data_IF_315932635853
#
_entry.id   IF_315932635853
#
_cell.length_a   1.000
_cell.length_b   1.000
_cell.length_c   1.000
_cell.angle_alpha   90.00
_cell.angle_beta   90.00
_cell.angle_gamma   90.00
#
_symmetry.space_group_name_H-M   'P 1'
#
loop_
_entity.id
_entity.type
_entity.pdbx_description
1 polymer ?
#
# COMPACT_ATOMS: atom_id res chain seq x y z
N UNK A 1 17.77 -15.05 5.83
CA UNK A 1 16.84 -15.56 4.86
C UNK A 1 17.30 -14.33 3.69
N UNK A 2 16.58 -14.31 2.47
CA UNK A 2 16.97 -13.06 1.74
C UNK A 2 15.64 -12.09 2.37
N UNK A 3 15.94 -10.57 2.71
CA UNK A 3 15.20 -9.91 3.30
C UNK A 3 13.98 -9.61 2.64
N UNK A 4 13.10 -8.84 3.04
CA UNK A 4 11.70 -8.50 2.25
C UNK A 4 11.92 -7.07 1.74
N UNK A 5 11.79 -6.89 0.93
CA UNK A 5 11.73 -5.50 0.06
C UNK A 5 10.58 -4.66 0.82
N UNK A 6 11.41 -3.72 0.99
CA UNK A 6 10.52 -2.36 1.92
C UNK A 6 9.84 -1.48 1.02
N UNK A 7 9.14 -1.43 0.69
CA UNK A 7 8.24 -0.35 -0.20
C UNK A 7 7.46 0.91 0.47
N UNK A 8 7.88 1.87 0.03
CA UNK A 8 7.21 3.06 0.76
C UNK A 8 6.17 3.77 -0.27
N UNK A 9 5.02 4.22 0.46
CA UNK A 9 3.97 4.72 -0.21
C UNK A 9 4.05 6.03 0.12
N UNK A 10 4.32 6.67 -1.23
CA UNK A 10 4.28 8.48 -1.28
C UNK A 10 3.06 8.67 -0.77
N UNK A 11 3.34 9.87 -0.14
CA UNK A 11 2.44 10.59 0.65
C UNK A 11 1.62 11.48 -0.40
N UNK A 12 2.31 12.28 -1.09
CA UNK A 12 1.95 13.62 -1.98
C UNK A 12 0.65 13.30 -2.51
N UNK A 13 -0.29 14.54 -2.33
CA UNK A 13 -1.62 15.21 -3.48
C UNK A 13 -0.98 15.71 -4.69
N UNK A 14 -0.32 15.96 -4.89
CA UNK A 14 0.43 16.47 -6.48
C UNK A 14 1.71 15.56 -6.97
N UNK A 15 1.71 15.22 -8.31
CA UNK A 15 3.21 15.04 -8.82
C UNK A 15 4.29 15.75 -7.85
N UNK A 16 4.52 17.00 -7.86
CA UNK A 16 5.50 17.56 -6.88
C UNK A 16 6.04 17.10 -5.65
N UNK A 17 4.68 16.83 -4.89
CA UNK A 17 4.86 16.20 -3.53
C UNK A 17 5.40 14.73 -3.46
N UNK A 18 4.74 14.03 -4.45
CA UNK A 18 5.11 12.77 -4.80
C UNK A 18 6.84 12.50 -5.15
N UNK A 19 6.95 13.00 -5.98
CA UNK A 19 8.39 13.36 -6.55
C UNK A 19 9.98 13.61 -5.33
N UNK A 20 8.82 15.16 -4.48
CA UNK A 20 9.68 14.70 -3.70
C UNK A 20 9.72 14.86 -2.22
N UNK A 21 8.97 13.21 -1.86
CA UNK A 21 8.66 12.34 -1.24
C UNK A 21 9.45 11.20 -1.48
N UNK A 22 10.10 10.98 -2.51
CA UNK A 22 10.73 9.47 -3.20
C UNK A 22 12.01 9.37 -2.53
N UNK A 23 12.89 10.25 -2.94
CA UNK A 23 14.20 10.30 -2.51
C UNK A 23 14.26 10.33 -0.53
N UNK A 24 13.48 11.10 0.05
CA UNK A 24 13.47 10.90 1.15
C UNK A 24 13.02 9.45 1.69
N UNK A 25 12.35 8.65 1.00
CA UNK A 25 11.35 7.57 1.55
C UNK A 25 12.92 6.44 0.96
N UNK A 26 13.61 6.64 0.13
CA UNK A 26 14.95 5.70 -0.36
C UNK A 26 15.74 6.01 1.11
N UNK A 27 15.93 7.29 1.33
CA UNK A 27 17.12 7.58 2.44
C UNK A 27 16.57 7.19 3.81
N UNK A 28 15.01 6.57 3.86
CA UNK A 28 14.63 6.07 5.27
C UNK A 28 14.65 4.77 5.26
N UNK A 29 15.04 4.20 3.54
CA UNK A 29 15.58 2.69 3.42
C UNK A 29 14.61 2.14 2.96
N UNK A 30 13.57 2.63 1.86
CA UNK A 30 12.98 2.14 0.94
C UNK A 30 13.74 1.73 -0.19
N UNK A 31 13.20 0.15 -0.09
CA UNK A 31 14.42 -0.95 -1.78
C UNK A 31 13.38 -0.35 -2.89
N UNK A 32 11.95 0.17 -2.53
CA UNK A 32 10.84 0.94 -4.03
C UNK A 32 9.94 1.75 -3.59
N UNK A 33 9.24 2.88 -3.88
CA UNK A 33 8.18 3.54 -3.91
C UNK A 33 7.03 3.23 -4.53
N UNK A 34 5.75 3.84 -3.54
CA UNK A 34 4.81 3.49 -4.46
C UNK A 34 3.84 5.04 -4.65
N UNK A 35 3.64 4.86 -5.68
CA UNK A 35 2.96 6.23 -6.40
C UNK A 35 1.53 5.79 -6.48
N UNK A 36 0.46 6.48 -5.43
CA UNK A 36 -0.92 5.99 -5.42
C UNK A 36 -1.34 7.39 -6.17
N UNK A 37 -1.87 6.53 -7.70
CA UNK A 37 -2.59 7.77 -8.66
C UNK A 37 -3.99 8.42 -8.05
N UNK A 38 -4.33 7.63 -7.42
CA UNK A 38 -5.92 8.16 -6.64
C UNK A 38 -5.69 9.25 -5.55
N UNK A 39 -4.40 9.60 -5.27
CA UNK A 39 -4.24 10.38 -4.47
C UNK A 39 -4.11 11.40 -4.81
N UNK A 40 -4.25 11.56 -6.13
CA UNK A 40 -4.01 12.61 -7.01
C UNK A 40 -5.08 13.41 -7.01
N UNK A 41 -6.50 12.78 -6.75
CA UNK A 41 -7.67 13.37 -6.71
C UNK A 41 -8.17 14.18 -5.34
N UNK A 42 -7.12 14.11 -4.70
CA UNK A 42 -7.62 14.69 -3.07
C UNK A 42 -6.59 15.75 -2.61
N UNK A 43 -7.20 16.45 -1.35
CA UNK A 43 -6.28 17.59 -1.01
C UNK A 43 -6.41 17.24 0.26
N UNK A 44 -5.35 17.96 1.15
CA UNK A 44 -5.22 17.90 2.56
C UNK A 44 -5.71 19.51 3.25
N UNK A 45 -6.66 19.21 4.19
CA UNK A 45 -6.57 20.61 4.52
C UNK A 45 -6.55 20.15 6.76
N UNK A 46 -5.47 20.89 7.04
CA UNK A 46 -5.63 21.14 8.52
C UNK A 46 -6.43 21.34 9.20
N UNK A 47 -7.71 21.58 10.14
CA UNK A 47 -8.10 22.17 10.84
C UNK A 47 -7.76 21.60 12.59
N UNK A 48 -7.42 22.79 13.02
CA UNK A 48 -7.17 22.74 14.67
C UNK A 48 -8.70 22.89 15.02
N UNK A 49 -9.21 22.02 16.32
CA UNK A 49 -9.99 21.80 16.87
C UNK A 49 -9.57 21.75 18.04
N UNK A 50 -10.41 22.17 19.21
CA UNK A 50 -10.18 22.41 20.72
C UNK A 50 -10.80 21.46 21.50
N UNK A 51 -10.40 20.51 21.81
CA UNK A 51 -11.41 19.38 22.37
C UNK A 51 -11.11 19.77 24.26
N UNK A 52 -12.56 20.51 25.08
CA UNK A 52 -12.68 20.61 26.34
C UNK A 52 -12.56 19.47 27.25
N UNK A 53 -11.69 19.24 27.24
CA UNK A 53 -11.60 17.37 28.65
C UNK A 53 -11.92 17.86 30.12
N UNK A 54 -12.65 17.52 30.52
CA UNK A 54 -11.86 17.23 32.10
C UNK A 54 -10.99 17.59 32.71
N UNK A 55 -10.06 17.01 31.88
CA UNK A 55 -8.13 16.81 32.27
C UNK A 55 -7.14 18.24 31.74
N UNK A 56 -8.38 18.87 30.58
CA UNK A 56 -8.07 20.14 29.86
C UNK A 56 -8.12 20.62 28.77
N UNK A 57 -7.57 21.37 28.52
CA UNK A 57 -7.42 22.07 26.67
C UNK A 57 -6.79 21.15 25.92
N UNK A 58 -7.01 19.81 25.16
CA UNK A 58 -6.34 19.28 24.33
C UNK A 58 -6.64 20.03 22.48
N UNK A 59 -5.84 20.51 22.35
CA UNK A 59 -5.90 20.88 21.37
C UNK A 59 -5.35 19.30 19.81
N UNK A 60 -6.58 19.23 19.19
CA UNK A 60 -6.48 17.98 18.15
C UNK A 60 -6.22 18.95 16.63
N UNK A 61 -5.52 18.30 15.75
CA UNK A 61 -5.47 18.57 14.50
C UNK A 61 -6.11 17.53 13.99
N UNK A 62 -7.43 17.99 12.99
CA UNK A 62 -8.16 16.94 12.68
C UNK A 62 -7.43 16.87 10.55
N UNK A 63 -7.24 16.39 10.12
CA UNK A 63 -6.98 16.44 8.60
C UNK A 63 -8.11 15.63 7.82
N UNK A 64 -8.93 17.13 7.27
CA UNK A 64 -9.78 16.32 6.38
C UNK A 64 -9.05 16.57 5.16
N UNK A 65 -9.45 15.41 4.13
CA UNK A 65 -9.26 15.07 2.99
C UNK A 65 -10.80 15.26 1.88
N UNK A 66 -10.02 16.22 1.31
CA UNK A 66 -11.46 17.26 0.11
C UNK A 66 -11.22 16.22 -1.57
N UNK A 67 -12.28 15.85 -1.71
CA UNK A 67 -12.00 15.09 -2.90
C UNK A 67 -11.90 16.01 -4.54
N UNK A 68 -11.55 15.86 -5.72
CA UNK A 68 -11.51 16.68 -6.70
C UNK A 68 -12.56 15.90 -8.06
N UNK A 69 -13.25 16.99 -8.62
CA UNK A 69 -13.62 15.83 -10.04
C UNK A 69 -12.59 15.12 -10.52
N UNK A 70 -12.80 14.07 -11.58
CA UNK A 70 -11.97 13.53 -12.60
C UNK A 70 -11.40 14.11 -13.32
N UNK A 71 -12.15 15.44 -14.09
CA UNK A 71 -11.11 16.22 -14.79
C UNK A 71 -10.25 17.30 -14.37
N UNK A 72 -10.35 17.25 -12.97
CA UNK A 72 -9.25 17.93 -12.20
C UNK A 72 -7.70 17.84 -12.51
N UNK A 73 -7.40 16.65 -13.20
CA UNK A 73 -6.08 15.47 -13.25
C UNK A 73 -5.63 15.34 -14.58
N UNK A 74 -4.75 15.59 -15.40
CA UNK A 74 -3.98 15.04 -16.48
C UNK A 74 -3.48 14.18 -15.71
N UNK A 75 -3.84 12.88 -16.17
CA UNK A 75 -3.18 11.60 -15.91
C UNK A 75 -2.37 10.97 -16.59
N UNK A 76 -2.24 11.31 -18.09
CA UNK A 76 -1.17 11.21 -19.00
C UNK A 76 0.03 12.03 -18.45
N UNK A 77 -0.09 13.26 -18.37
CA UNK A 77 1.25 14.11 -18.10
C UNK A 77 1.02 13.79 -16.51
N UNK A 78 0.93 13.57 -15.76
CA UNK A 78 1.27 13.32 -14.20
C UNK A 78 1.62 11.62 -14.08
N UNK A 79 1.42 10.90 -14.87
CA UNK A 79 2.44 9.32 -14.85
C UNK A 79 3.46 9.69 -15.39
N UNK A 80 3.76 10.12 -16.69
CA UNK A 80 5.02 10.50 -17.19
C UNK A 80 5.72 11.34 -16.44
N UNK A 81 5.19 12.63 -15.96
CA UNK A 81 6.51 13.31 -15.19
C UNK A 81 6.96 12.44 -13.80
N UNK A 82 6.04 11.52 -12.97
CA UNK A 82 6.42 10.54 -11.89
C UNK A 82 7.87 9.75 -12.16
N UNK A 83 7.17 9.04 -13.46
CA UNK A 83 8.20 8.05 -14.31
C UNK A 83 9.12 8.63 -14.61
N UNK A 84 9.35 9.62 -15.49
CA UNK A 84 10.69 10.63 -15.82
C UNK A 84 11.39 11.05 -14.24
N UNK A 85 10.80 11.38 -13.38
CA UNK A 85 11.51 11.87 -11.98
C UNK A 85 11.63 10.92 -11.42
N UNK A 86 11.19 10.45 -10.86
CA UNK A 86 11.55 9.05 -9.82
C UNK A 86 12.54 8.09 -9.98
N UNK A 87 14.13 7.94 -9.54
CA UNK A 87 14.38 6.86 -10.38
C UNK A 87 14.67 5.90 -9.72
N UNK A 88 13.61 5.93 -8.30
CA UNK A 88 13.53 4.32 -7.53
C UNK A 88 12.83 3.36 -8.03
N UNK A 89 12.99 2.11 -7.82
CA UNK A 89 11.84 1.20 -8.54
C UNK A 89 10.60 1.54 -8.26
N UNK A 90 9.36 1.59 -8.50
CA UNK A 90 8.30 2.80 -9.00
C UNK A 90 7.47 0.87 -9.10
N UNK A 91 6.21 1.08 -7.81
CA UNK A 91 4.97 0.60 -8.18
C UNK A 91 3.89 1.84 -8.59
N UNK A 92 3.05 1.56 -9.39
CA UNK A 92 2.11 1.86 -9.47
C UNK A 92 0.75 1.74 -9.16
N UNK A 93 -0.28 2.86 -8.37
CA UNK A 93 -1.45 1.69 -7.45
C UNK A 93 -2.40 2.84 -8.14
N UNK A 94 -3.40 2.37 -8.90
CA UNK A 94 -4.71 3.04 -9.05
C UNK A 94 -5.79 2.42 -7.97
N UNK A 95 -6.19 3.08 -6.38
CA UNK A 95 -6.94 2.55 -5.82
C UNK A 95 -8.89 2.53 -5.98
N UNK A 96 -9.73 1.86 -6.00
CA UNK A 96 -11.10 2.37 -6.13
C UNK A 96 -11.22 2.57 -4.86
N UNK A 97 -12.32 3.45 -4.80
CA UNK A 97 -12.83 3.45 -3.34
C UNK A 97 -13.46 2.32 -2.46
N UNK A 98 -13.86 1.14 -3.06
CA UNK A 98 -14.47 -0.04 -2.54
C UNK A 98 -13.60 -0.21 -1.65
N UNK A 99 -12.15 -0.26 -2.06
CA UNK A 99 -10.75 -1.20 -1.60
C UNK A 99 -9.83 0.28 -0.57
N UNK A 100 -10.42 1.25 -0.35
CA UNK A 100 -10.02 2.40 0.47
C UNK A 100 -9.00 3.16 -0.42
N UNK A 101 -9.32 3.52 -1.56
CA UNK A 101 -8.62 4.40 -2.28
C UNK A 101 -9.39 5.30 -2.28
N UNK A 102 -8.88 6.74 -3.18
CA UNK A 102 -9.61 7.56 -3.32
C UNK A 102 -10.03 8.44 -4.96
N UNK A 103 -10.02 7.26 -5.89
CA UNK A 103 -10.15 7.33 -7.34
C UNK A 103 -11.91 7.87 -7.56
N UNK A 104 -12.04 9.13 -8.13
CA UNK A 104 -13.07 9.37 -8.67
C UNK A 104 -14.23 8.87 -9.25
N UNK A 105 -13.89 8.52 -10.66
CA UNK A 105 -14.04 7.81 -11.69
C UNK A 105 -15.04 6.37 -11.46
N UNK A 106 -15.31 6.02 -12.69
CA UNK A 106 -16.29 4.61 -13.34
C UNK A 106 -14.60 3.43 -13.03
N UNK A 107 -15.22 2.46 -12.98
CA UNK A 107 -14.30 1.48 -13.35
C UNK A 107 -13.62 1.52 -14.63
N UNK A 108 -14.41 1.31 -15.46
CA UNK A 108 -13.80 1.72 -17.03
C UNK A 108 -12.98 2.80 -17.30
N UNK A 109 -13.00 4.11 -16.53
CA UNK A 109 -12.29 5.42 -16.56
C UNK A 109 -10.99 4.89 -15.74
N UNK A 110 -11.21 3.86 -14.61
CA UNK A 110 -10.15 3.55 -13.82
C UNK A 110 -8.87 2.49 -13.90
N UNK A 111 -9.30 1.67 -15.28
CA UNK A 111 -9.00 1.04 -16.30
C UNK A 111 -8.11 1.32 -17.05
N UNK A 112 -8.57 2.70 -17.51
CA UNK A 112 -7.99 3.13 -18.49
C UNK A 112 -6.41 4.18 -18.25
N UNK A 113 -7.02 4.53 -16.71
CA UNK A 113 -5.86 4.86 -16.13
C UNK A 113 -4.63 4.39 -16.00
N UNK A 114 -4.92 2.27 -15.52
CA UNK A 114 -4.03 1.47 -15.27
C UNK A 114 -3.50 1.04 -16.43
N UNK A 115 -3.78 1.43 -18.05
CA UNK A 115 -3.22 0.67 -19.01
C UNK A 115 -2.20 1.78 -19.49
N UNK A 116 -3.02 3.39 -19.21
CA UNK A 116 -1.70 4.03 -19.16
C UNK A 116 -0.45 4.33 -18.28
N UNK A 117 -0.85 3.66 -17.25
CA UNK A 117 0.32 3.59 -16.08
C UNK A 117 0.63 2.30 -16.43
N UNK A 118 0.67 1.41 -17.31
CA UNK A 118 1.46 -0.08 -17.76
C UNK A 118 2.00 0.54 -18.91
N UNK A 119 1.45 1.30 -19.58
CA UNK A 119 2.32 1.84 -20.87
C UNK A 119 3.56 2.61 -20.33
N UNK A 120 3.99 3.33 -19.31
CA UNK A 120 4.78 3.74 -18.55
C UNK A 120 6.06 3.36 -17.97
N UNK A 121 5.93 1.61 -18.31
CA UNK A 121 6.67 0.33 -17.74
C UNK A 121 7.35 0.90 -16.51
N UNK A 122 6.11 0.84 -15.27
CA UNK A 122 6.89 1.03 -13.90
C UNK A 122 7.45 -0.42 -13.81
N UNK A 123 8.23 -0.60 -13.08
CA UNK A 123 8.76 -1.87 -12.17
C UNK A 123 7.71 -2.48 -12.05
N UNK A 124 6.65 -2.20 -11.02
CA UNK A 124 5.25 -2.94 -10.67
C UNK A 124 4.27 -1.93 -10.99
N UNK A 125 3.15 -2.97 -11.20
CA UNK A 125 1.78 -2.38 -11.23
C UNK A 125 0.75 -3.19 -10.02
N UNK A 126 -0.26 -2.49 -9.15
CA UNK A 126 -0.90 -2.96 -8.50
C UNK A 126 -2.74 -3.08 -9.38
N UNK A 127 -2.69 -4.53 -9.23
CA UNK A 127 -3.89 -4.59 -9.81
C UNK A 127 -4.62 -5.24 -8.84
N UNK A 128 -6.06 -4.99 -8.43
CA UNK A 128 -6.84 -5.47 -7.66
C UNK A 128 -7.39 -7.37 -8.17
N UNK A 129 -7.80 -7.92 -7.55
CA UNK A 129 -8.17 -9.65 -7.88
C UNK A 129 -9.31 -9.51 -8.13
N UNK A 130 -10.06 -8.38 -7.80
CA UNK A 130 -11.76 -8.27 -8.29
C UNK A 130 -12.18 -7.90 -9.54
N UNK A 131 -11.13 -6.74 -10.13
CA UNK A 131 -11.29 -6.19 -11.50
C UNK A 131 -11.56 -7.54 -12.40
N UNK A 132 -13.34 -7.33 -13.28
CA UNK A 132 -13.55 -8.48 -14.14
C UNK A 132 -12.13 -9.06 -14.84
N UNK A 133 -12.69 -10.14 -14.85
CA UNK A 133 -11.74 -11.09 -15.22
C UNK A 133 -11.41 -11.16 -16.48
N UNK A 134 -11.85 -10.73 -17.68
CA UNK A 134 -11.61 -10.38 -19.06
C UNK A 134 -10.75 -8.51 -19.16
N UNK A 135 -11.07 -7.86 -18.49
CA UNK A 135 -10.30 -6.61 -17.97
C UNK A 135 -9.17 -6.83 -17.65
N UNK A 136 -8.74 -7.54 -16.59
CA UNK A 136 -7.89 -7.92 -15.89
C UNK A 136 -6.72 -8.69 -16.48
N UNK A 137 -7.19 -9.79 -16.76
CA UNK A 137 -6.56 -10.64 -18.07
C UNK A 137 -5.73 -9.57 -19.48
N UNK A 138 -6.59 -8.93 -19.89
CA UNK A 138 -6.02 -7.78 -20.88
C UNK A 138 -4.97 -6.67 -20.37
N UNK A 139 -5.22 -6.37 -18.75
CA UNK A 139 -3.88 -5.40 -18.23
C UNK A 139 -2.92 -6.28 -17.93
N UNK A 140 -3.16 -7.66 -17.25
CA UNK A 140 -1.94 -8.12 -17.07
C UNK A 140 -1.27 -8.84 -18.77
N UNK A 141 -2.08 -9.15 -19.41
CA UNK A 141 -1.20 -9.59 -20.98
C UNK A 141 -0.35 -8.01 -21.47
N UNK A 142 -1.02 -7.01 -20.95
CA UNK A 142 -0.41 -5.55 -21.41
C UNK A 142 0.97 -5.62 -20.41
N UNK A 143 0.94 -5.54 -19.10
CA UNK A 143 2.00 -5.30 -18.74
C UNK A 143 3.57 -6.12 -18.66
N UNK A 144 2.96 -7.81 -19.76
CA UNK A 144 3.94 -8.25 -20.14
C UNK A 144 4.88 -8.99 -19.59
N UNK A 145 6.19 -9.05 -19.60
CA UNK A 145 7.52 -9.04 -18.79
C UNK A 145 8.32 -7.94 -18.41
N UNK A 146 7.99 -6.58 -18.22
CA UNK A 146 8.53 -5.49 -18.39
C UNK A 146 8.49 -5.11 -16.84
N UNK A 147 6.68 -5.22 -16.64
CA UNK A 147 6.15 -4.54 -15.43
C UNK A 147 5.64 -6.24 -14.95
N UNK A 148 6.04 -6.06 -13.60
CA UNK A 148 5.42 -7.22 -12.44
C UNK A 148 4.38 -6.56 -11.78
N UNK A 149 3.48 -7.75 -11.73
CA UNK A 149 2.30 -7.36 -11.16
C UNK A 149 1.71 -8.06 -9.85
N UNK A 150 1.53 -7.18 -8.98
CA UNK A 150 0.73 -7.04 -7.62
C UNK A 150 -1.02 -7.21 -7.99
N UNK A 151 -1.06 -8.38 -7.22
CA UNK A 151 -2.80 -9.05 -6.95
C UNK A 151 -3.00 -8.62 -5.96
N UNK A 152 -3.65 -7.71 -5.99
CA UNK A 152 -4.08 -7.01 -4.36
C UNK A 152 -5.48 -7.37 -4.05
N UNK A 153 -5.52 -7.62 -2.65
CA UNK A 153 -7.11 -7.45 -1.76
C UNK A 153 -6.80 -6.45 -0.39
N UNK A 154 -8.29 -5.84 -0.74
CA UNK A 154 -7.96 -4.90 0.71
C UNK A 154 -9.64 -5.43 1.61
N UNK A 155 -9.91 -5.71 2.03
CA UNK A 155 -10.67 -5.72 3.23
C UNK A 155 -10.94 -4.24 4.03
N UNK A 156 -12.00 -3.67 4.29
CA UNK A 156 -12.72 -2.46 4.67
C UNK A 156 -13.13 -2.52 6.44
N UNK A 157 -13.41 -3.75 6.35
CA UNK A 157 -14.86 -4.34 7.29
C UNK A 157 -14.66 -5.13 8.07
N UNK A 158 -14.30 -5.80 7.49
CA UNK A 158 -14.19 -8.01 9.00
C UNK A 158 -12.65 -8.22 7.95
N UNK A 159 -12.02 -9.16 9.25
CA UNK A 159 -11.01 -9.77 8.77
C UNK A 159 -10.84 -11.39 8.97
N UNK A 160 -11.14 -11.76 7.63
CA UNK A 160 -11.31 -13.46 7.75
C UNK A 160 -10.49 -13.85 8.75
N UNK A 161 -10.91 -15.31 8.65
CA UNK A 161 -10.20 -16.29 9.43
C UNK A 161 -8.99 -16.85 8.72
N UNK A 162 -8.48 -17.28 9.42
CA UNK A 162 -6.82 -17.52 9.22
C UNK A 162 -6.47 -18.73 7.87
N UNK A 163 -7.63 -19.69 7.69
CA UNK A 163 -7.94 -20.65 6.63
C UNK A 163 -8.16 -19.83 5.41
N UNK A 164 -9.38 -18.43 5.56
CA UNK A 164 -9.41 -17.86 4.71
C UNK A 164 -8.23 -17.03 4.11
N UNK A 165 -7.69 -16.14 4.76
CA UNK A 165 -6.83 -15.67 4.45
C UNK A 165 -5.75 -16.50 3.15
N UNK A 166 -5.40 -17.24 4.13
CA UNK A 166 -4.43 -18.75 3.70
C UNK A 166 -4.73 -18.82 2.09
N UNK A 167 -6.21 -19.36 2.09
CA UNK A 167 -6.85 -19.48 0.79
C UNK A 167 -6.60 -18.46 -0.05
N UNK A 168 -7.29 -17.60 0.05
CA UNK A 168 -7.26 -16.07 -0.70
C UNK A 168 -5.91 -16.10 -1.18
N UNK A 169 -4.86 -15.80 -0.82
CA UNK A 169 -3.19 -16.14 -0.89
C UNK A 169 -3.10 -16.85 -2.30
N UNK A 170 -3.91 -18.27 -1.69
CA UNK A 170 -3.54 -19.54 -2.75
C UNK A 170 -3.79 -19.18 -3.50
N UNK A 171 -5.31 -18.91 -3.94
CA UNK A 171 -5.83 -18.75 -5.10
C UNK A 171 -5.25 -17.46 -5.97
N UNK A 172 -4.96 -16.61 -5.32
CA UNK A 172 -4.68 -15.74 -5.90
C UNK A 172 -3.20 -15.33 -6.44
N UNK A 173 -2.51 -16.43 -6.26
CA UNK A 173 -1.38 -16.72 -6.26
C UNK A 173 -0.84 -17.00 -7.83
N UNK A 174 -1.38 -17.46 -8.95
CA UNK A 174 -1.12 -17.21 -10.19
C UNK A 174 -1.60 -16.12 -10.67
N UNK A 175 -2.42 -15.09 -10.20
CA UNK A 175 -2.72 -14.12 -10.89
C UNK A 175 -1.88 -12.54 -11.04
N UNK A 176 -0.47 -13.10 -10.59
CA UNK A 176 0.51 -11.81 -10.67
C UNK A 176 1.71 -12.21 -10.11
N UNK A 177 2.59 -12.07 -9.29
CA UNK A 177 3.64 -12.37 -9.14
C UNK A 177 4.11 -11.90 -7.77
N UNK A 178 3.01 -11.40 -7.42
CA UNK A 178 3.33 -11.12 -5.63
C UNK A 178 1.64 -11.08 -5.38
N UNK A 179 1.07 -11.97 -4.37
CA UNK A 179 -0.38 -11.87 -3.67
C UNK A 179 0.13 -10.46 -2.41
N UNK A 180 -0.67 -9.21 -2.25
CA UNK A 180 -1.07 -7.98 -1.28
C UNK A 180 -2.41 -8.39 -0.83
N UNK A 181 -2.62 -8.35 0.39
CA UNK A 181 -3.63 -8.51 0.81
C UNK A 181 -3.76 -7.72 2.58
N UNK A 182 -4.53 -6.36 2.62
CA UNK A 182 -4.23 -5.76 3.40
C UNK A 182 -5.84 -5.82 4.44
N UNK A 183 -5.89 -5.72 5.05
CA UNK A 183 -6.85 -5.77 6.21
C UNK A 183 -7.47 -4.46 7.46
N UNK A 184 -8.22 -4.03 7.49
CA UNK A 184 -8.53 -3.22 8.92
C UNK A 184 -8.54 -3.90 9.92
N UNK A 185 -7.85 -3.80 10.68
CA UNK A 185 -7.62 -4.62 11.82
C UNK A 185 -8.16 -3.46 12.89
N UNK A 186 -9.41 -3.94 14.13
CA UNK A 186 -10.25 -3.29 15.52
C UNK A 186 -9.32 -3.22 16.54
N UNK A 187 -8.45 -4.68 16.58
CA UNK A 187 -7.58 -4.69 17.82
C UNK A 187 -6.73 -5.64 17.58
N UNK A 188 -5.76 -5.75 18.47
CA UNK A 188 -4.71 -6.96 18.25
C UNK A 188 -4.46 -8.13 18.22
N UNK A 189 -6.14 -8.91 18.72
CA UNK A 189 -6.14 -10.09 17.91
C UNK A 189 -6.71 -10.53 16.68
N UNK A 190 -7.31 -9.74 16.26
CA UNK A 190 -7.39 -9.67 14.46
C UNK A 190 -5.85 -9.71 13.88
N UNK A 191 -5.06 -8.62 14.56
CA UNK A 191 -3.78 -9.03 13.94
C UNK A 191 -2.97 -9.73 14.19
N UNK A 192 -3.27 -10.64 15.21
CA UNK A 192 -3.00 -12.35 15.15
C UNK A 192 -3.66 -12.70 14.15
N UNK A 193 -4.27 -12.92 13.48
CA UNK A 193 -4.89 -13.89 12.49
C UNK A 193 -4.10 -13.65 11.25
N UNK A 194 -3.92 -12.39 10.91
CA UNK A 194 -2.79 -11.90 9.66
C UNK A 194 -1.44 -12.48 9.78
N UNK A 195 -1.02 -12.45 11.37
CA UNK A 195 0.25 -12.64 11.88
C UNK A 195 0.40 -14.44 11.91
N UNK A 196 -0.95 -14.82 12.28
CA UNK A 196 -1.01 -16.50 12.12
C UNK A 196 -1.07 -16.95 10.36
N UNK A 197 -2.08 -16.68 9.48
CA UNK A 197 -1.87 -16.84 8.07
C UNK A 197 -0.38 -16.57 7.43
N UNK A 198 0.14 -15.68 8.01
CA UNK A 198 1.65 -15.40 7.33
C UNK A 198 2.40 -16.65 7.73
N UNK A 199 2.33 -16.75 8.90
CA UNK A 199 2.80 -18.13 9.60
C UNK A 199 2.87 -19.54 9.00
N UNK A 200 1.47 -19.78 8.53
CA UNK A 200 1.43 -20.51 7.52
C UNK A 200 1.60 -20.58 6.24
N UNK A 201 1.62 -19.72 5.67
CA UNK A 201 1.84 -19.49 4.25
C UNK A 201 3.49 -19.66 4.14
N UNK A 202 4.14 -19.30 5.01
CA UNK A 202 5.96 -19.47 4.54
C UNK A 202 6.08 -20.61 4.12
N UNK A 203 5.67 -21.65 4.02
CA UNK A 203 6.00 -22.87 3.71
C UNK A 203 5.23 -23.37 2.68
N UNK A 204 4.05 -22.95 2.19
CA UNK A 204 3.89 -23.07 0.82
C UNK A 204 4.55 -22.74 -0.51
N UNK A 205 5.74 -21.66 -0.64
CA UNK A 205 6.29 -20.96 -1.41
C UNK A 205 5.19 -19.52 -2.54
N UNK A 206 4.91 -19.47 -1.45
CA UNK A 206 3.75 -18.53 -2.41
C UNK A 206 4.44 -17.09 -2.27
N UNK A 207 4.72 -16.23 -2.90
CA UNK A 207 4.97 -14.34 -3.00
C UNK A 207 4.12 -13.86 -2.63
N UNK A 208 3.96 -13.39 -1.55
CA UNK A 208 2.93 -12.63 -0.38
C UNK A 208 3.16 -11.16 0.50
N UNK A 209 2.87 -10.43 0.50
CA UNK A 209 2.57 -9.15 1.63
C UNK A 209 1.17 -9.26 2.33
N UNK A 210 1.25 -9.67 3.71
CA UNK A 210 0.58 -9.75 4.40
C UNK A 210 0.50 -8.00 5.10
N UNK A 211 -0.71 -7.59 5.81
CA UNK A 211 -0.51 -6.17 6.74
C UNK A 211 -1.83 -6.37 7.03
N UNK A 212 -2.21 -5.34 8.41
CA UNK A 212 -3.30 -4.82 8.68
C UNK A 212 -3.31 -3.27 8.87
N UNK A 213 -4.18 -2.18 8.35
CA UNK A 213 -4.13 -1.49 9.32
C UNK A 213 -5.32 -0.85 10.50
N UNK A 214 -4.57 -0.15 11.31
CA UNK A 214 -5.07 -0.10 12.78
C UNK A 214 -4.34 -1.11 13.99
N UNK A 215 -4.72 -1.11 15.19
CA UNK A 215 -4.40 -1.47 16.20
C UNK A 215 -3.13 -2.64 15.58
N UNK A 216 -1.99 -2.97 16.17
CA UNK A 216 -0.91 -4.03 15.53
C UNK A 216 -1.06 -4.71 14.01
N UNK A 217 -1.47 -3.77 13.34
CA UNK A 217 -1.38 -4.12 12.09
C UNK A 217 0.72 -3.82 11.47
N UNK A 218 0.95 -3.65 12.53
CA UNK A 218 2.46 -3.38 11.94
C UNK A 218 3.37 -4.22 12.24
N UNK A 219 2.66 -5.39 13.33
CA UNK A 219 3.33 -6.85 13.78
C UNK A 219 3.77 -7.81 12.73
N UNK A 220 3.19 -7.55 11.51
CA UNK A 220 3.22 -8.37 10.05
C UNK A 220 4.32 -8.16 9.08
N UNK A 221 4.73 -6.49 9.70
CA UNK A 221 5.58 -5.70 9.11
C UNK A 221 7.16 -5.81 9.34
N UNK A 222 6.89 -5.69 11.09
CA UNK A 222 7.93 -6.00 11.84
C UNK A 222 8.43 -7.19 12.15
N UNK A 223 7.62 -7.94 11.90
CA UNK A 223 8.57 -9.84 11.47
C UNK A 223 7.95 -10.20 10.72
N UNK A 224 8.13 -9.29 9.27
CA UNK A 224 8.02 -9.81 7.99
C UNK A 224 8.94 -10.62 7.46
N UNK A 225 10.80 -11.20 8.21
CA UNK A 225 11.29 -11.64 7.77
C UNK A 225 11.20 -13.39 7.99
N UNK A 226 10.67 -13.15 9.22
CA UNK A 226 10.36 -14.49 9.86
C UNK A 226 8.98 -15.06 9.40
N UNK A 227 8.30 -13.63 9.31
CA UNK A 227 7.00 -14.86 8.58
C UNK A 227 7.10 -14.69 6.51
N UNK A 228 8.37 -14.79 6.21
CA UNK A 228 8.16 -15.21 5.16
C UNK A 228 7.62 -14.11 3.65
N UNK A 229 7.25 -13.04 3.96
CA UNK A 229 7.05 -12.12 3.18
C UNK A 229 7.83 -11.67 2.35
N UNK A 230 7.62 -11.34 0.72
CA UNK A 230 8.71 -10.56 0.15
C UNK A 230 8.61 -9.67 0.10
N UNK A 231 7.40 -8.64 0.44
CA UNK A 231 7.28 -7.48 0.60
C UNK A 231 6.67 -6.59 1.65
N UNK A 232 7.02 -5.73 1.92
CA UNK A 232 6.30 -5.05 3.31
C UNK A 232 6.20 -3.40 2.77
N UNK A 233 5.16 -3.00 3.00
CA UNK A 233 4.53 -1.76 3.13
C UNK A 233 5.25 -0.55 4.18
N UNK A 234 5.89 0.72 4.04
CA UNK A 234 6.46 1.37 5.18
C UNK A 234 5.67 2.69 4.81
N UNK A 235 6.13 3.78 5.83
CA UNK A 235 5.61 5.48 5.49
C UNK A 235 6.62 5.92 5.61
N UNK A 236 7.39 7.33 5.13
CA UNK A 236 7.90 8.40 5.59
C UNK A 236 7.78 9.21 6.63
N UNK A 237 6.28 8.90 7.14
CA UNK A 237 5.96 9.89 8.62
C UNK A 237 6.44 8.79 9.89
N UNK A 238 6.27 9.85 10.87
CA UNK A 238 7.09 9.42 11.74
C UNK A 238 6.00 10.13 13.07
N UNK A 239 6.40 9.17 14.15
CA UNK A 239 5.19 9.55 15.39
C UNK A 239 5.11 7.80 15.91
N UNK A 240 4.28 8.00 17.38
CA UNK A 240 3.85 7.41 18.01
C UNK A 240 2.68 6.89 17.62
N UNK A 241 1.83 7.14 17.29
CA UNK A 241 0.39 7.23 16.76
C UNK A 241 0.64 6.49 15.45
N UNK A 242 1.48 5.99 14.39
CA UNK A 242 1.43 4.85 13.44
C UNK A 242 1.05 3.51 14.01
N UNK A 243 1.56 3.44 15.53
CA UNK A 243 1.42 2.03 15.36
C UNK A 243 0.14 1.53 16.10
N UNK A 244 -0.71 2.86 16.22
CA UNK A 244 -2.26 2.76 16.47
C UNK A 244 -3.04 2.64 14.85
N UNK A 245 -2.01 3.05 14.07
CA UNK A 245 -2.83 2.96 12.69
C UNK A 245 -2.16 1.36 11.86
N UNK A 246 -1.52 0.96 12.42
CA UNK A 246 -0.75 -0.34 11.94
C UNK A 246 0.32 -0.02 10.66
N UNK A 247 0.60 1.21 10.87
CA UNK A 247 1.81 1.59 9.96
C UNK A 247 3.41 1.53 10.90
N UNK A 248 4.50 1.38 9.90
CA UNK A 248 5.54 2.01 10.42
C UNK A 248 6.86 3.00 9.39
N UNK A 249 7.14 3.66 10.18
CA UNK A 249 8.69 4.31 9.30
C UNK A 249 9.09 3.61 9.16
N UNK A 250 9.75 3.52 6.88
CA UNK A 250 10.80 2.68 7.03
C UNK A 250 12.02 2.79 7.53
N UNK A 251 12.61 3.90 8.26
CA UNK A 251 14.12 3.59 8.85
C UNK A 251 13.59 2.51 10.17
N UNK A 252 12.65 2.76 10.89
CA UNK A 252 12.02 2.45 12.44
C UNK A 252 11.85 1.14 11.62
N UNK A 253 11.70 0.69 10.60
CA UNK A 253 11.37 -0.95 10.54
C UNK A 253 12.62 -1.61 10.52
N UNK A 254 13.93 -0.65 9.29
CA UNK A 254 15.33 -1.17 9.54
C UNK A 254 15.82 -1.49 10.61
N UNK A 255 15.56 -0.43 12.13
CA UNK A 255 15.91 -0.67 12.80
C UNK A 255 15.58 -1.89 14.10
N UNK A 256 14.30 -2.30 13.62
CA UNK A 256 13.55 -3.14 14.51
C UNK A 256 13.89 -4.80 13.63
N UNK A 257 14.19 -4.30 12.55
CA UNK A 257 14.96 -5.80 11.69
C UNK A 257 16.15 -5.94 12.10
N UNK A 258 17.16 -4.85 12.32
CA UNK A 258 18.28 -5.09 12.94
C UNK A 258 18.27 -5.48 14.63
N UNK A 259 17.89 -4.91 15.04
CA UNK A 259 17.71 -4.99 16.26
C UNK A 259 17.03 -6.64 16.87
N UNK A 260 16.58 -7.39 15.85
CA UNK A 260 15.71 -8.59 16.05
C UNK A 260 16.37 -9.92 15.44
N UNK A 261 17.77 -9.45 14.63
CA UNK A 261 19.01 -9.97 14.19
C UNK A 261 18.26 -10.66 12.84
N UNK A 262 16.95 -9.82 12.07
CA UNK A 262 16.68 -10.49 11.08
C UNK A 262 17.48 -10.25 9.85
N UNK A 263 19.09 -11.24 9.70
CA UNK A 263 19.53 -11.34 8.53
C UNK A 263 18.97 -11.65 7.52
#
# INVERSE_FOLDING_TARGET
MQKPLVCVTLRGRTVEEMCNDAPKAVKLGADMVEARLDLLWTTEEKTTSTKKSEEGEKESIEIIVNHLELDAIDVADSIKAISSTIEAPLLITCRPQGQGGHYPGSEDDRISVLQAAIASKPDWIDLEVDIDPPKREELVKLAGKETRVISSIHSLENIPSVSEITQDVMDAQEMGDLVKACFLTKDRKDALRIFESSLQLKSSGANYSLMGLGPGGDWSRIHAPELGQELVFATTESGWHLAQQGKINASDLRIAWEVLEYS
#
